data_IF_862430736879
#
_entry.id   IF_862430736879
#
_cell.length_a   1.000
_cell.length_b   1.000
_cell.length_c   1.000
_cell.angle_alpha   90.00
_cell.angle_beta   90.00
_cell.angle_gamma   90.00
#
_symmetry.space_group_name_H-M   'P 1'
#
loop_
_entity.id
_entity.type
_entity.pdbx_description
1 polymer ?
2 non-polymer ?
3 non-polymer ?
4 water ?
#
# COMPACT_ATOMS: atom_id res chain seq x y z
N UNK A 3 -6.65 -23.57 -8.64
CA UNK A 3 -5.76 -22.43 -8.82
C UNK A 3 -6.14 -21.29 -7.88
N UNK A 4 -7.44 -20.99 -7.82
CA UNK A 4 -7.89 -19.82 -7.05
C UNK A 4 -7.73 -20.03 -5.55
N UNK A 5 -7.76 -21.28 -5.07
CA UNK A 5 -7.63 -21.48 -3.62
C UNK A 5 -6.24 -21.11 -3.14
N UNK A 6 -5.20 -21.58 -3.84
CA UNK A 6 -3.84 -21.26 -3.42
C UNK A 6 -3.56 -19.76 -3.53
N UNK A 7 -3.95 -19.15 -4.65
CA UNK A 7 -3.73 -17.72 -4.82
C UNK A 7 -4.48 -16.91 -3.76
N UNK A 8 -5.70 -17.35 -3.40
CA UNK A 8 -6.50 -16.53 -2.49
C UNK A 8 -5.93 -16.58 -1.08
N UNK A 9 -5.36 -17.71 -0.68
CA UNK A 9 -4.75 -17.77 0.65
C UNK A 9 -3.50 -16.90 0.73
N UNK A 10 -2.71 -16.88 -0.34
CA UNK A 10 -1.57 -15.96 -0.38
C UNK A 10 -2.02 -14.51 -0.35
N UNK A 11 -3.03 -14.18 -1.16
CA UNK A 11 -3.44 -12.79 -1.29
C UNK A 11 -4.03 -12.28 0.03
N UNK A 12 -4.79 -13.13 0.73
CA UNK A 12 -5.41 -12.73 1.99
C UNK A 12 -4.35 -12.32 3.00
N UNK A 13 -3.29 -13.12 3.12
CA UNK A 13 -2.25 -12.81 4.09
C UNK A 13 -1.37 -11.64 3.67
N UNK A 14 -1.54 -11.11 2.45
CA UNK A 14 -0.83 -9.93 2.00
C UNK A 14 -1.71 -8.69 1.98
N UNK A 15 -2.94 -8.78 2.48
CA UNK A 15 -3.83 -7.63 2.42
C UNK A 15 -3.45 -6.55 3.44
N UNK A 16 -3.49 -5.29 2.98
CA UNK A 16 -3.62 -4.11 3.82
C UNK A 16 -5.12 -3.84 3.82
N UNK A 17 -5.82 -4.38 4.80
CA UNK A 17 -7.28 -4.25 4.84
C UNK A 17 -7.66 -2.83 5.22
N UNK A 18 -8.40 -2.14 4.34
CA UNK A 18 -8.41 -0.68 4.35
C UNK A 18 -9.79 -0.10 4.59
N UNK A 19 -9.85 0.93 5.45
CA UNK A 19 -10.96 1.87 5.40
C UNK A 19 -10.44 3.29 5.55
N UNK A 20 -10.76 4.15 4.57
CA UNK A 20 -10.24 5.52 4.53
C UNK A 20 -11.33 6.49 4.07
N UNK A 21 -12.39 6.58 4.87
CA UNK A 21 -13.54 7.39 4.51
C UNK A 21 -13.51 8.70 5.27
N UNK A 22 -14.18 9.71 4.69
CA UNK A 22 -14.26 11.03 5.32
C UNK A 22 -15.00 10.99 6.65
N UNK A 23 -15.73 9.91 6.93
CA UNK A 23 -16.59 9.85 8.11
C UNK A 23 -16.47 8.52 8.84
N UNK A 24 -15.31 7.87 8.77
CA UNK A 24 -15.14 6.63 9.51
C UNK A 24 -15.31 6.89 11.00
N UNK A 25 -15.67 5.83 11.72
CA UNK A 25 -15.94 5.86 13.15
C UNK A 25 -15.12 4.79 13.84
N UNK A 26 -14.97 4.94 15.16
CA UNK A 26 -14.35 3.87 15.95
C UNK A 26 -15.01 2.52 15.69
N UNK A 27 -16.34 2.50 15.63
CA UNK A 27 -17.05 1.24 15.42
C UNK A 27 -16.66 0.60 14.11
N UNK A 28 -16.53 1.40 13.04
CA UNK A 28 -16.16 0.81 11.77
C UNK A 28 -14.72 0.32 11.76
N UNK A 29 -13.83 1.03 12.46
CA UNK A 29 -12.44 0.57 12.54
C UNK A 29 -12.36 -0.68 13.39
N UNK A 30 -13.15 -0.76 14.47
CA UNK A 30 -13.16 -1.97 15.29
C UNK A 30 -13.63 -3.17 14.48
N UNK A 31 -14.70 -2.98 13.69
CA UNK A 31 -15.21 -4.05 12.84
C UNK A 31 -14.16 -4.48 11.83
N UNK A 32 -13.42 -3.53 11.29
CA UNK A 32 -12.38 -3.85 10.33
C UNK A 32 -11.26 -4.67 10.98
N UNK A 33 -10.88 -4.32 12.20
CA UNK A 33 -9.88 -5.11 12.92
C UNK A 33 -10.35 -6.54 13.12
N UNK A 34 -11.62 -6.72 13.48
CA UNK A 34 -12.14 -8.07 13.65
C UNK A 34 -12.14 -8.83 12.33
N UNK A 35 -12.50 -8.14 11.24
CA UNK A 35 -12.50 -8.79 9.93
C UNK A 35 -11.10 -9.23 9.52
N UNK A 36 -10.04 -8.54 9.98
CA UNK A 36 -8.67 -8.89 9.60
C UNK A 36 -8.22 -10.22 10.17
N UNK A 37 -8.92 -10.74 11.18
CA UNK A 37 -8.61 -12.02 11.80
C UNK A 37 -9.59 -13.04 11.22
N UNK A 38 -9.17 -13.79 10.20
CA UNK A 38 -10.06 -14.69 9.46
C UNK A 38 -9.85 -16.15 9.85
N UNK A 39 -10.78 -17.05 9.50
CA UNK A 39 -10.58 -18.47 9.81
C UNK A 39 -9.40 -19.11 9.12
N UNK A 40 -8.82 -18.45 8.11
CA UNK A 40 -7.72 -19.04 7.35
C UNK A 40 -6.44 -18.22 7.45
N UNK A 41 -6.42 -17.22 8.32
CA UNK A 41 -5.22 -16.43 8.52
C UNK A 41 -5.51 -14.98 8.81
N UNK A 42 -4.50 -14.24 9.22
CA UNK A 42 -4.64 -12.80 9.47
C UNK A 42 -4.14 -12.04 8.25
N UNK A 43 -4.76 -10.89 7.97
CA UNK A 43 -4.20 -10.02 6.94
C UNK A 43 -2.84 -9.48 7.42
N UNK A 44 -2.04 -8.97 6.47
CA UNK A 44 -0.74 -8.41 6.84
C UNK A 44 -0.92 -7.16 7.69
N UNK A 45 -1.92 -6.37 7.37
CA UNK A 45 -2.05 -5.08 8.00
C UNK A 45 -3.50 -4.61 7.91
N UNK A 46 -3.78 -3.55 8.62
CA UNK A 46 -4.94 -2.72 8.36
C UNK A 46 -4.43 -1.35 7.94
N UNK A 47 -5.28 -0.60 7.26
CA UNK A 47 -4.90 0.73 6.80
C UNK A 47 -6.05 1.68 7.11
N UNK A 48 -5.78 2.68 7.94
CA UNK A 48 -6.79 3.56 8.53
C UNK A 48 -6.18 4.95 8.64
N UNK A 49 -7.03 5.96 8.89
CA UNK A 49 -6.53 7.30 9.13
C UNK A 49 -5.85 7.37 10.50
N UNK A 50 -4.90 8.30 10.68
CA UNK A 50 -4.05 8.27 11.88
C UNK A 50 -4.80 8.31 13.20
N UNK A 51 -5.89 9.09 13.28
CA UNK A 51 -6.60 9.23 14.55
C UNK A 51 -7.19 7.93 15.06
N UNK A 52 -7.32 6.91 14.20
CA UNK A 52 -7.88 5.63 14.62
C UNK A 52 -6.81 4.62 15.02
N UNK A 53 -5.53 4.98 14.95
CA UNK A 53 -4.49 4.02 15.29
C UNK A 53 -4.58 3.54 16.74
N UNK A 54 -4.79 4.40 17.74
CA UNK A 54 -4.85 3.87 19.12
C UNK A 54 -5.97 2.88 19.36
N UNK A 55 -7.19 3.15 18.88
CA UNK A 55 -8.28 2.19 19.12
C UNK A 55 -8.05 0.92 18.32
N UNK A 56 -7.49 1.02 17.12
CA UNK A 56 -7.19 -0.18 16.34
C UNK A 56 -6.14 -1.03 17.05
N UNK A 57 -5.10 -0.39 17.59
CA UNK A 57 -4.04 -1.13 18.28
C UNK A 57 -4.61 -1.90 19.47
N UNK A 58 -5.47 -1.27 20.27
CA UNK A 58 -6.04 -2.00 21.39
C UNK A 58 -6.99 -3.09 20.94
N UNK A 59 -7.73 -2.88 19.85
CA UNK A 59 -8.61 -3.92 19.35
C UNK A 59 -7.82 -5.12 18.85
N UNK A 60 -6.74 -4.88 18.11
CA UNK A 60 -5.90 -5.97 17.61
C UNK A 60 -5.27 -6.74 18.76
N UNK A 61 -4.84 -6.06 19.82
CA UNK A 61 -4.27 -6.78 20.95
C UNK A 61 -5.32 -7.61 21.65
N UNK A 62 -6.52 -7.05 21.86
CA UNK A 62 -7.54 -7.73 22.65
C UNK A 62 -8.11 -8.96 21.95
N UNK A 63 -8.03 -9.03 20.61
CA UNK A 63 -8.40 -10.24 19.89
C UNK A 63 -7.21 -11.15 19.63
N UNK A 64 -6.04 -10.84 20.18
CA UNK A 64 -4.92 -11.76 20.10
C UNK A 64 -4.19 -11.76 18.77
N UNK A 65 -4.24 -10.67 18.02
CA UNK A 65 -3.51 -10.55 16.75
C UNK A 65 -2.62 -9.32 16.79
N UNK A 66 -1.66 -9.29 17.72
CA UNK A 66 -0.84 -8.07 17.88
C UNK A 66 0.14 -7.86 16.76
N UNK A 67 0.34 -8.83 15.87
CA UNK A 67 1.31 -8.67 14.80
C UNK A 67 0.69 -8.20 13.49
N UNK A 68 -0.62 -7.99 13.43
CA UNK A 68 -1.22 -7.31 12.29
C UNK A 68 -0.75 -5.85 12.32
N UNK A 69 -0.06 -5.43 11.26
CA UNK A 69 0.52 -4.10 11.21
C UNK A 69 -0.55 -3.03 11.02
N UNK A 70 -0.28 -1.82 11.50
CA UNK A 70 -1.19 -0.70 11.30
C UNK A 70 -0.50 0.30 10.37
N UNK A 71 -1.05 0.42 9.16
CA UNK A 71 -0.60 1.38 8.17
C UNK A 71 -1.56 2.57 8.13
N UNK A 72 -1.05 3.71 7.69
CA UNK A 72 -1.89 4.89 7.53
C UNK A 72 -1.39 5.66 6.32
N UNK A 73 -2.00 6.81 6.05
CA UNK A 73 -1.71 7.58 4.85
C UNK A 73 -1.37 9.02 5.21
N UNK A 74 -0.47 9.62 4.43
CA UNK A 74 -0.12 11.04 4.59
C UNK A 74 0.04 11.70 3.23
N UNK A 75 0.05 13.05 3.24
CA UNK A 75 -0.01 13.85 2.03
C UNK A 75 -1.16 13.40 1.13
N UNK A 76 -2.29 13.05 1.75
CA UNK A 76 -3.29 12.16 1.12
C UNK A 76 -4.66 12.84 1.03
N UNK A 77 -5.38 12.64 -0.10
CA UNK A 77 -5.00 11.88 -1.30
C UNK A 77 -4.29 12.71 -2.35
N UNK A 78 -4.11 14.01 -2.10
CA UNK A 78 -3.77 14.98 -3.14
C UNK A 78 -2.38 14.79 -3.73
N UNK A 79 -1.42 14.30 -2.94
CA UNK A 79 -0.04 14.36 -3.42
C UNK A 79 0.40 15.78 -3.73
N UNK A 80 0.07 16.73 -2.88
CA UNK A 80 0.54 18.10 -3.10
C UNK A 80 2.06 18.17 -2.94
N UNK A 81 2.65 19.27 -3.41
CA UNK A 81 4.10 19.36 -3.44
C UNK A 81 4.67 20.23 -2.32
N UNK A 82 3.94 20.37 -1.22
CA UNK A 82 4.43 21.11 -0.05
C UNK A 82 5.13 20.10 0.86
N UNK A 83 6.46 20.14 0.88
CA UNK A 83 7.21 19.14 1.65
C UNK A 83 6.97 19.33 3.14
N UNK A 84 6.83 20.59 3.60
CA UNK A 84 6.61 20.83 5.02
C UNK A 84 5.32 20.18 5.50
N UNK A 85 4.26 20.25 4.71
CA UNK A 85 2.99 19.65 5.12
C UNK A 85 3.08 18.13 5.08
N UNK A 86 3.63 17.58 3.98
CA UNK A 86 3.78 16.13 3.89
C UNK A 86 4.60 15.59 5.04
N UNK A 87 5.70 16.28 5.38
CA UNK A 87 6.57 15.83 6.47
C UNK A 87 5.89 15.98 7.81
N UNK A 88 5.19 17.10 8.02
CA UNK A 88 4.44 17.25 9.26
C UNK A 88 3.41 16.15 9.42
N UNK A 89 2.68 15.83 8.34
CA UNK A 89 1.69 14.77 8.42
C UNK A 89 2.34 13.43 8.70
N UNK A 90 3.48 13.16 8.08
CA UNK A 90 4.21 11.91 8.34
C UNK A 90 4.69 11.85 9.79
N UNK A 91 5.25 12.94 10.32
CA UNK A 91 5.64 12.96 11.72
C UNK A 91 4.43 12.77 12.64
N UNK A 92 3.27 13.34 12.28
CA UNK A 92 2.10 13.14 13.12
C UNK A 92 1.65 11.69 13.10
N UNK A 93 1.68 11.06 11.91
CA UNK A 93 1.29 9.66 11.81
C UNK A 93 2.19 8.77 12.67
N UNK A 94 3.50 9.06 12.69
CA UNK A 94 4.42 8.34 13.56
C UNK A 94 4.03 8.54 15.02
N UNK A 95 3.69 9.78 15.39
CA UNK A 95 3.31 10.05 16.78
C UNK A 95 2.01 9.32 17.15
N UNK A 96 1.07 9.20 16.22
CA UNK A 96 -0.16 8.46 16.47
C UNK A 96 0.09 6.96 16.64
N UNK A 97 1.26 6.47 16.25
CA UNK A 97 1.62 5.08 16.48
C UNK A 97 1.69 4.20 15.25
N UNK A 98 1.70 4.77 14.05
CA UNK A 98 1.72 3.97 12.84
C UNK A 98 2.92 3.04 12.77
N UNK A 99 2.69 1.82 12.27
CA UNK A 99 3.79 0.93 11.91
C UNK A 99 4.31 1.22 10.52
N UNK A 100 3.44 1.74 9.65
CA UNK A 100 3.77 2.00 8.25
C UNK A 100 3.04 3.26 7.83
N UNK A 101 3.68 4.05 6.97
CA UNK A 101 3.11 5.26 6.42
C UNK A 101 3.13 5.14 4.90
N UNK A 102 1.97 5.32 4.26
CA UNK A 102 1.82 5.35 2.80
C UNK A 102 1.63 6.81 2.41
N UNK A 103 2.69 7.43 1.85
CA UNK A 103 2.68 8.87 1.51
C UNK A 103 2.40 9.03 0.01
N UNK A 104 1.62 10.06 -0.36
CA UNK A 104 1.36 10.28 -1.79
C UNK A 104 2.48 11.12 -2.39
N UNK A 105 3.12 10.57 -3.42
CA UNK A 105 4.12 11.25 -4.22
C UNK A 105 3.53 12.50 -4.87
N UNK A 106 4.33 13.60 -5.03
CA UNK A 106 3.82 14.82 -5.70
C UNK A 106 3.78 14.61 -7.21
N UNK A 107 2.77 13.85 -7.64
CA UNK A 107 2.72 13.40 -9.02
C UNK A 107 2.35 14.52 -9.99
N UNK A 108 1.49 15.45 -9.56
CA UNK A 108 1.19 16.62 -10.39
C UNK A 108 2.45 17.43 -10.66
N UNK A 109 3.29 17.61 -9.65
CA UNK A 109 4.52 18.38 -9.83
C UNK A 109 5.44 17.67 -10.81
N UNK A 110 5.50 16.34 -10.74
CA UNK A 110 6.29 15.59 -11.72
C UNK A 110 5.73 15.78 -13.14
N UNK A 111 4.40 15.75 -13.28
CA UNK A 111 3.80 15.92 -14.60
C UNK A 111 4.11 17.31 -15.17
N UNK A 112 4.31 18.28 -14.29
CA UNK A 112 4.66 19.65 -14.65
C UNK A 112 6.16 19.84 -14.88
N UNK A 113 6.96 18.79 -14.72
CA UNK A 113 8.37 18.83 -15.07
C UNK A 113 9.32 18.82 -13.91
N UNK A 114 8.83 18.82 -12.67
CA UNK A 114 9.68 18.91 -11.49
C UNK A 114 9.89 17.51 -10.93
N UNK A 115 11.06 16.93 -11.23
CA UNK A 115 11.44 15.63 -10.70
C UNK A 115 12.05 15.74 -9.30
N UNK A 116 12.61 16.89 -8.94
CA UNK A 116 13.36 16.97 -7.70
C UNK A 116 12.45 16.98 -6.47
N UNK A 117 11.30 17.65 -6.56
CA UNK A 117 10.45 17.76 -5.37
C UNK A 117 9.98 16.40 -4.89
N UNK A 118 9.71 15.49 -5.83
CA UNK A 118 9.33 14.13 -5.43
C UNK A 118 10.44 13.42 -4.66
N UNK A 119 11.68 13.56 -5.12
CA UNK A 119 12.79 12.99 -4.38
C UNK A 119 12.89 13.60 -2.98
N UNK A 120 12.85 14.93 -2.90
CA UNK A 120 13.08 15.59 -1.62
C UNK A 120 11.96 15.26 -0.64
N UNK A 121 10.73 15.19 -1.14
CA UNK A 121 9.60 14.87 -0.28
C UNK A 121 9.69 13.44 0.25
N UNK A 122 9.88 12.47 -0.66
CA UNK A 122 9.98 11.08 -0.21
C UNK A 122 11.16 10.91 0.74
N UNK A 123 12.31 11.52 0.40
CA UNK A 123 13.49 11.36 1.23
C UNK A 123 13.26 11.91 2.64
N UNK A 124 12.65 13.08 2.73
CA UNK A 124 12.38 13.66 4.05
C UNK A 124 11.44 12.76 4.86
N UNK A 125 10.40 12.23 4.22
CA UNK A 125 9.47 11.36 4.94
C UNK A 125 10.13 10.06 5.33
N UNK A 126 10.99 9.51 4.45
CA UNK A 126 11.72 8.28 4.78
C UNK A 126 12.61 8.47 6.00
N UNK A 127 13.28 9.62 6.11
CA UNK A 127 14.21 9.81 7.21
C UNK A 127 13.47 9.86 8.55
N UNK A 128 12.29 10.50 8.58
CA UNK A 128 11.47 10.47 9.79
C UNK A 128 11.02 9.05 10.13
N UNK A 129 10.49 8.34 9.13
CA UNK A 129 10.01 6.98 9.35
C UNK A 129 11.14 6.05 9.79
N UNK A 130 12.28 6.12 9.11
CA UNK A 130 13.38 5.21 9.40
C UNK A 130 13.85 5.37 10.84
N UNK A 131 13.89 6.60 11.34
CA UNK A 131 14.26 6.82 12.73
C UNK A 131 13.35 6.08 13.70
N UNK A 132 12.07 5.94 13.34
CA UNK A 132 11.05 5.32 14.19
C UNK A 132 10.83 3.85 13.87
N UNK A 133 11.67 3.25 13.02
CA UNK A 133 11.46 1.87 12.56
C UNK A 133 10.07 1.71 11.94
N UNK A 134 9.67 2.69 11.13
CA UNK A 134 8.39 2.71 10.43
C UNK A 134 8.65 2.57 8.93
N UNK A 135 7.94 1.63 8.29
CA UNK A 135 8.13 1.46 6.85
C UNK A 135 7.38 2.55 6.08
N UNK A 136 7.97 2.97 4.97
CA UNK A 136 7.40 4.01 4.10
C UNK A 136 7.00 3.43 2.75
N UNK A 137 5.70 3.46 2.44
CA UNK A 137 5.24 3.17 1.10
C UNK A 137 4.97 4.48 0.36
N UNK A 138 5.19 4.50 -0.95
CA UNK A 138 4.98 5.72 -1.73
C UNK A 138 3.95 5.46 -2.82
N UNK A 139 2.84 6.21 -2.77
CA UNK A 139 1.75 6.14 -3.74
C UNK A 139 2.07 7.07 -4.90
N UNK A 140 2.18 6.53 -6.12
CA UNK A 140 2.51 7.41 -7.23
C UNK A 140 1.29 7.85 -8.05
N UNK A 141 0.12 7.25 -7.81
CA UNK A 141 -1.16 7.57 -8.47
C UNK A 141 -1.07 7.35 -9.99
N UNK A 142 -0.83 6.07 -10.34
CA UNK A 142 -0.72 5.67 -11.74
C UNK A 142 -1.92 6.09 -12.58
N UNK A 143 -3.12 6.11 -11.98
CA UNK A 143 -4.32 6.45 -12.73
C UNK A 143 -4.37 7.91 -13.17
N UNK A 144 -3.63 8.77 -12.48
CA UNK A 144 -3.54 10.17 -12.90
C UNK A 144 -2.26 10.48 -13.67
N UNK A 145 -1.16 9.78 -13.38
CA UNK A 145 0.03 9.87 -14.22
C UNK A 145 -0.25 9.41 -15.64
N UNK A 146 -0.91 8.26 -15.79
CA UNK A 146 -1.41 7.69 -17.04
C UNK A 146 -0.28 7.18 -17.96
N UNK A 147 0.68 8.04 -18.27
CA UNK A 147 1.72 7.72 -19.24
C UNK A 147 2.74 6.75 -18.67
N UNK A 148 3.10 5.71 -19.44
CA UNK A 148 4.06 4.71 -18.97
C UNK A 148 5.37 5.35 -18.52
N UNK A 149 5.88 6.34 -19.27
CA UNK A 149 7.18 6.92 -18.91
C UNK A 149 7.10 7.66 -17.58
N UNK A 150 5.98 8.34 -17.32
CA UNK A 150 5.82 9.02 -16.04
C UNK A 150 5.64 8.03 -14.89
N UNK A 151 4.95 6.91 -15.15
CA UNK A 151 4.84 5.88 -14.13
C UNK A 151 6.20 5.31 -13.78
N UNK A 152 7.03 5.05 -14.79
CA UNK A 152 8.38 4.58 -14.52
C UNK A 152 9.18 5.64 -13.76
N UNK A 153 9.10 6.89 -14.20
CA UNK A 153 9.90 7.94 -13.58
C UNK A 153 9.51 8.15 -12.11
N UNK A 154 8.22 8.20 -11.81
CA UNK A 154 7.79 8.36 -10.42
C UNK A 154 8.25 7.19 -9.57
N UNK A 155 8.19 5.96 -10.11
CA UNK A 155 8.67 4.80 -9.40
C UNK A 155 10.17 4.91 -9.12
N UNK A 156 10.94 5.31 -10.13
CA UNK A 156 12.39 5.44 -9.98
C UNK A 156 12.76 6.48 -8.93
N UNK A 157 12.12 7.64 -9.00
CA UNK A 157 12.40 8.72 -8.05
C UNK A 157 12.11 8.24 -6.64
N UNK A 158 10.94 7.60 -6.45
CA UNK A 158 10.56 7.11 -5.14
C UNK A 158 11.57 6.11 -4.60
N UNK A 159 12.04 5.20 -5.47
CA UNK A 159 13.00 4.20 -5.05
C UNK A 159 14.33 4.85 -4.70
N UNK A 160 14.80 5.79 -5.53
CA UNK A 160 16.07 6.47 -5.26
C UNK A 160 16.03 7.22 -3.93
N UNK A 161 14.88 7.80 -3.61
CA UNK A 161 14.69 8.57 -2.39
C UNK A 161 14.49 7.70 -1.15
N UNK A 162 14.36 6.40 -1.31
CA UNK A 162 14.31 5.46 -0.20
C UNK A 162 12.97 4.80 0.11
N UNK A 163 12.01 4.82 -0.81
CA UNK A 163 10.77 4.10 -0.61
C UNK A 163 11.04 2.64 -0.24
N UNK A 164 10.32 2.14 0.78
CA UNK A 164 10.33 0.72 1.12
C UNK A 164 9.33 -0.07 0.30
N UNK A 165 8.31 0.59 -0.24
CA UNK A 165 7.29 0.04 -1.14
C UNK A 165 6.97 1.12 -2.16
N UNK A 166 6.62 0.72 -3.37
CA UNK A 166 5.91 1.61 -4.28
C UNK A 166 4.51 1.05 -4.51
N UNK A 167 3.54 1.96 -4.54
CA UNK A 167 2.12 1.67 -4.47
C UNK A 167 1.41 2.37 -5.63
N UNK A 168 0.45 1.70 -6.25
CA UNK A 168 -0.11 2.28 -7.47
C UNK A 168 -0.93 3.54 -7.19
N UNK A 169 -1.75 3.53 -6.13
CA UNK A 169 -2.93 4.39 -6.15
C UNK A 169 -3.41 4.70 -4.74
N UNK A 170 -4.17 5.80 -4.63
CA UNK A 170 -4.83 6.16 -3.38
C UNK A 170 -6.14 5.42 -3.19
N UNK A 171 -6.74 4.90 -4.26
CA UNK A 171 -8.10 4.43 -4.20
C UNK A 171 -9.13 5.54 -4.23
N UNK A 172 -8.71 6.80 -4.38
CA UNK A 172 -9.60 7.94 -4.30
C UNK A 172 -9.81 8.61 -5.65
N UNK A 173 -9.17 8.13 -6.71
CA UNK A 173 -9.30 8.74 -8.02
C UNK A 173 -10.05 7.76 -8.92
N UNK A 174 -10.28 8.16 -10.18
CA UNK A 174 -11.14 7.40 -11.07
C UNK A 174 -10.54 6.04 -11.43
N UNK A 175 -9.23 6.01 -11.65
CA UNK A 175 -8.54 4.79 -12.05
C UNK A 175 -7.46 4.49 -11.03
N UNK A 176 -7.49 3.29 -10.46
CA UNK A 176 -6.49 2.92 -9.48
C UNK A 176 -5.66 1.77 -10.04
N UNK A 177 -5.43 0.69 -9.30
CA UNK A 177 -4.57 -0.36 -9.84
C UNK A 177 -5.13 -0.97 -11.12
N UNK A 178 -4.25 -1.30 -12.05
CA UNK A 178 -4.53 -2.19 -13.18
C UNK A 178 -3.35 -3.14 -13.34
N UNK A 179 -3.57 -4.29 -13.97
CA UNK A 179 -2.42 -5.17 -14.27
C UNK A 179 -1.34 -4.48 -15.09
N UNK A 180 -1.73 -3.64 -16.05
CA UNK A 180 -0.77 -2.87 -16.85
C UNK A 180 0.14 -2.03 -15.96
N UNK A 181 -0.45 -1.23 -15.08
CA UNK A 181 0.34 -0.37 -14.20
C UNK A 181 1.20 -1.21 -13.28
N UNK A 182 0.65 -2.32 -12.77
CA UNK A 182 1.42 -3.18 -11.88
C UNK A 182 2.65 -3.75 -12.57
N UNK A 183 2.50 -4.19 -13.82
CA UNK A 183 3.65 -4.69 -14.55
C UNK A 183 4.71 -3.60 -14.72
N UNK A 184 4.29 -2.40 -15.11
CA UNK A 184 5.24 -1.32 -15.32
C UNK A 184 6.02 -1.05 -14.04
N UNK A 185 5.31 -0.95 -12.91
CA UNK A 185 5.98 -0.62 -11.66
C UNK A 185 6.88 -1.76 -11.18
N UNK A 186 6.43 -3.01 -11.33
CA UNK A 186 7.30 -4.11 -10.91
C UNK A 186 8.51 -4.24 -11.83
N UNK A 187 8.35 -3.93 -13.12
CA UNK A 187 9.51 -3.90 -14.01
C UNK A 187 10.56 -2.90 -13.52
N UNK A 188 10.12 -1.76 -12.98
CA UNK A 188 11.10 -0.80 -12.44
C UNK A 188 11.85 -1.40 -11.26
N UNK A 189 11.12 -2.04 -10.33
CA UNK A 189 11.78 -2.73 -9.21
C UNK A 189 12.84 -3.68 -9.74
N UNK A 190 12.48 -4.47 -10.76
CA UNK A 190 13.41 -5.39 -11.39
C UNK A 190 14.59 -4.67 -12.00
N UNK A 191 14.32 -3.68 -12.87
CA UNK A 191 15.38 -2.98 -13.59
C UNK A 191 16.34 -2.28 -12.64
N UNK A 192 15.83 -1.76 -11.53
CA UNK A 192 16.69 -1.09 -10.56
C UNK A 192 17.39 -2.05 -9.61
N UNK A 193 17.10 -3.35 -9.69
CA UNK A 193 17.79 -4.30 -8.84
C UNK A 193 17.43 -4.22 -7.38
N UNK A 194 16.26 -3.69 -7.05
CA UNK A 194 15.87 -3.47 -5.67
C UNK A 194 14.80 -4.45 -5.21
N UNK A 195 14.67 -5.61 -5.86
CA UNK A 195 13.64 -6.54 -5.42
C UNK A 195 13.80 -6.95 -3.95
N UNK A 196 15.03 -6.98 -3.43
CA UNK A 196 15.23 -7.38 -2.04
C UNK A 196 14.71 -6.33 -1.07
N UNK A 197 14.72 -5.05 -1.44
CA UNK A 197 14.42 -4.00 -0.49
C UNK A 197 13.18 -3.18 -0.81
N UNK A 198 12.56 -3.34 -1.96
CA UNK A 198 11.40 -2.54 -2.34
C UNK A 198 10.24 -3.47 -2.65
N UNK A 199 9.14 -3.30 -1.92
CA UNK A 199 7.94 -4.04 -2.19
C UNK A 199 7.01 -3.32 -3.15
N UNK A 200 6.00 -4.06 -3.61
CA UNK A 200 4.99 -3.51 -4.50
C UNK A 200 3.59 -3.68 -3.90
N UNK A 201 2.74 -2.67 -4.09
CA UNK A 201 1.37 -2.74 -3.61
C UNK A 201 0.38 -2.19 -4.63
N UNK A 202 -0.39 -3.04 -5.32
CA UNK A 202 -1.55 -2.53 -6.06
C UNK A 202 -2.64 -2.16 -5.06
N UNK A 203 -3.22 -1.00 -5.26
CA UNK A 203 -4.28 -0.55 -4.36
C UNK A 203 -5.41 0.04 -5.18
N UNK A 204 -6.63 -0.24 -4.75
CA UNK A 204 -7.81 0.26 -5.41
C UNK A 204 -8.16 -0.58 -6.63
N UNK A 205 -9.44 -0.88 -6.81
CA UNK A 205 -9.83 -1.63 -7.99
C UNK A 205 -9.43 -3.09 -7.99
N UNK A 206 -8.92 -3.61 -6.88
CA UNK A 206 -8.66 -5.04 -6.75
C UNK A 206 -9.85 -5.61 -6.00
N UNK A 207 -10.78 -6.20 -6.74
CA UNK A 207 -12.09 -6.53 -6.20
C UNK A 207 -12.29 -8.00 -5.91
N UNK A 208 -11.72 -8.89 -6.71
CA UNK A 208 -12.09 -10.29 -6.68
C UNK A 208 -10.88 -11.18 -6.50
N UNK A 209 -11.14 -12.41 -6.07
CA UNK A 209 -10.08 -13.40 -6.01
C UNK A 209 -9.39 -13.55 -7.36
N UNK A 210 -10.17 -13.48 -8.45
CA UNK A 210 -9.59 -13.53 -9.79
C UNK A 210 -8.63 -12.37 -10.05
N UNK A 211 -9.02 -11.15 -9.66
CA UNK A 211 -8.11 -10.01 -9.78
C UNK A 211 -6.80 -10.27 -9.06
N UNK A 212 -6.90 -10.68 -7.79
CA UNK A 212 -5.71 -10.89 -6.98
C UNK A 212 -4.77 -11.89 -7.64
N UNK A 213 -5.34 -12.95 -8.23
CA UNK A 213 -4.53 -13.99 -8.84
C UNK A 213 -3.69 -13.43 -9.98
N UNK A 214 -4.25 -12.50 -10.76
CA UNK A 214 -3.51 -11.90 -11.87
C UNK A 214 -2.33 -11.07 -11.38
N UNK A 215 -2.53 -10.30 -10.32
CA UNK A 215 -1.43 -9.50 -9.77
C UNK A 215 -0.30 -10.38 -9.25
N UNK A 216 -0.66 -11.46 -8.53
CA UNK A 216 0.37 -12.36 -8.03
C UNK A 216 1.06 -13.10 -9.15
N UNK A 217 0.37 -13.33 -10.27
CA UNK A 217 1.02 -14.00 -11.39
C UNK A 217 2.13 -13.13 -11.97
N UNK A 218 1.92 -11.82 -12.03
CA UNK A 218 2.97 -10.91 -12.49
C UNK A 218 4.17 -10.97 -11.55
N UNK A 219 3.91 -10.92 -10.25
CA UNK A 219 4.98 -10.99 -9.27
C UNK A 219 5.80 -12.26 -9.42
N UNK A 220 5.10 -13.40 -9.50
CA UNK A 220 5.79 -14.69 -9.61
C UNK A 220 6.61 -14.76 -10.89
N UNK A 221 6.09 -14.20 -11.98
CA UNK A 221 6.80 -14.23 -13.26
C UNK A 221 8.09 -13.42 -13.19
N UNK A 222 8.02 -12.22 -12.62
CA UNK A 222 9.18 -11.33 -12.62
C UNK A 222 10.23 -11.73 -11.59
N UNK A 223 9.81 -12.20 -10.40
CA UNK A 223 10.72 -12.34 -9.28
C UNK A 223 10.83 -13.75 -8.74
N UNK A 224 10.05 -14.69 -9.25
CA UNK A 224 10.00 -16.03 -8.68
C UNK A 224 8.87 -16.16 -7.68
N UNK A 225 8.38 -17.40 -7.52
CA UNK A 225 7.22 -17.63 -6.67
C UNK A 225 7.53 -17.42 -5.20
N UNK A 226 8.81 -17.37 -4.83
CA UNK A 226 9.19 -17.17 -3.43
C UNK A 226 9.41 -15.70 -3.07
N UNK A 227 9.14 -14.78 -3.99
CA UNK A 227 9.40 -13.38 -3.68
C UNK A 227 8.30 -12.75 -2.84
N UNK A 228 7.04 -12.92 -3.24
CA UNK A 228 5.96 -12.21 -2.55
C UNK A 228 5.86 -12.68 -1.10
N UNK A 229 5.84 -11.71 -0.18
CA UNK A 229 5.63 -11.93 1.25
C UNK A 229 5.27 -10.57 1.82
N UNK A 230 5.04 -10.50 3.14
CA UNK A 230 4.53 -9.25 3.70
C UNK A 230 5.52 -8.09 3.52
N UNK A 231 6.83 -8.36 3.52
CA UNK A 231 7.77 -7.27 3.30
C UNK A 231 7.86 -6.85 1.83
N UNK A 232 7.36 -7.66 0.89
CA UNK A 232 7.55 -7.32 -0.51
C UNK A 232 6.27 -7.13 -1.31
N UNK A 233 5.11 -7.40 -0.73
CA UNK A 233 3.87 -7.37 -1.50
C UNK A 233 2.70 -7.11 -0.56
N UNK A 234 1.83 -6.17 -0.93
CA UNK A 234 0.56 -6.02 -0.24
C UNK A 234 -0.56 -5.76 -1.24
N UNK A 235 -1.78 -6.09 -0.85
CA UNK A 235 -2.97 -5.65 -1.58
C UNK A 235 -3.67 -4.55 -0.79
N UNK A 236 -3.80 -3.37 -1.41
CA UNK A 236 -4.57 -2.31 -0.78
C UNK A 236 -6.01 -2.51 -1.20
N UNK A 237 -6.86 -3.00 -0.30
CA UNK A 237 -8.17 -3.48 -0.71
C UNK A 237 -9.09 -3.59 0.50
N UNK A 238 -10.36 -3.90 0.23
CA UNK A 238 -11.37 -4.07 1.27
C UNK A 238 -12.32 -5.20 0.93
N UNK A 239 -13.23 -4.96 -0.03
CA UNK A 239 -14.20 -5.98 -0.45
C UNK A 239 -13.52 -7.25 -0.91
N UNK A 240 -12.28 -7.12 -1.39
CA UNK A 240 -11.51 -8.29 -1.81
C UNK A 240 -11.52 -9.38 -0.76
N UNK A 241 -11.44 -9.01 0.54
CA UNK A 241 -11.31 -10.03 1.59
C UNK A 241 -12.47 -11.02 1.55
N UNK A 242 -13.71 -10.51 1.43
CA UNK A 242 -14.84 -11.42 1.34
C UNK A 242 -14.78 -12.30 0.09
N UNK A 243 -14.24 -11.77 -1.02
CA UNK A 243 -14.11 -12.58 -2.22
C UNK A 243 -13.06 -13.67 -2.03
N UNK A 244 -11.96 -13.35 -1.38
CA UNK A 244 -10.93 -14.36 -1.10
C UNK A 244 -11.49 -15.45 -0.19
N UNK A 245 -12.21 -15.06 0.87
CA UNK A 245 -12.77 -16.06 1.78
C UNK A 245 -13.78 -16.95 1.07
N UNK A 246 -14.60 -16.35 0.19
CA UNK A 246 -15.55 -17.14 -0.60
C UNK A 246 -14.83 -18.18 -1.45
N UNK A 247 -13.74 -17.77 -2.11
CA UNK A 247 -12.99 -18.74 -2.92
C UNK A 247 -12.40 -19.85 -2.07
N UNK A 248 -12.20 -19.60 -0.77
CA UNK A 248 -11.64 -20.58 0.14
C UNK A 248 -12.71 -21.35 0.90
N UNK A 249 -13.98 -21.15 0.59
CA UNK A 249 -15.05 -21.89 1.22
C UNK A 249 -15.59 -21.30 2.50
N UNK A 250 -15.37 -20.02 2.76
CA UNK A 250 -15.91 -19.37 3.96
C UNK A 250 -16.85 -18.23 3.58
N UNK A 251 -18.07 -18.25 4.12
#
# INVERSE_FOLDING_TARGET
MTDLKASSLRALKLMDLTTLNDDDTDEKVIALCHQAKTPVGNTAAICIYPRFIPIARETLKEQGTPEIRIATVTNFPHGNDDIDIALAETRAAIAWGADEVDVVFPYRALMAGNEQVGFDLVKACKEACAAANVLLKVIIETGELKDEALIRKASEISIKAGADFIKTSTGKVAVNATPESARIMMEVIRDMGVEKTVGFKPAGGVRTAEDAQKYLAIADELFGADWADARHYRFGASSLLASLLKALGHGDGKSASSYHHHHHH
#
